data_IF_439703259622
#
_entry.id   IF_439703259622
#
_cell.length_a   1.000
_cell.length_b   1.000
_cell.length_c   1.000
_cell.angle_alpha   90.00
_cell.angle_beta   90.00
_cell.angle_gamma   90.00
#
_symmetry.space_group_name_H-M   'P 1'
#
loop_
_entity.id
_entity.type
_entity.pdbx_description
1 polymer ?
#
# COMPACT_ATOMS: atom_id res chain seq x y z
N UNK A 1 56.08 -38.55 30.46
CA UNK A 1 56.58 -37.93 29.09
C UNK A 1 55.91 -38.17 27.97
N UNK A 2 54.94 -36.89 27.39
CA UNK A 2 54.71 -35.50 28.37
C UNK A 2 52.74 -35.89 27.26
N UNK A 3 52.31 -35.46 27.64
CA UNK A 3 51.36 -34.25 28.74
C UNK A 3 51.24 -32.91 27.16
N UNK A 4 50.13 -33.02 26.90
CA UNK A 4 49.54 -31.67 26.19
C UNK A 4 49.71 -32.10 24.51
N UNK A 5 48.89 -31.31 23.77
CA UNK A 5 48.31 -29.60 23.72
C UNK A 5 46.57 -30.50 22.97
N UNK A 6 45.47 -30.74 23.97
CA UNK A 6 43.78 -30.00 22.86
C UNK A 6 43.64 -28.89 23.43
N UNK A 7 44.36 -27.83 22.25
CA UNK A 7 43.53 -26.45 22.18
C UNK A 7 42.10 -26.73 22.16
N UNK A 8 41.38 -26.51 22.87
CA UNK A 8 39.64 -26.26 22.76
C UNK A 8 39.49 -24.92 21.77
N UNK A 9 38.94 -24.93 20.23
CA UNK A 9 38.53 -24.03 19.40
C UNK A 9 37.44 -23.15 20.56
N UNK A 10 38.02 -22.48 20.84
CA UNK A 10 37.30 -20.79 21.39
C UNK A 10 36.26 -20.44 20.34
N UNK A 11 35.46 -21.30 20.00
CA UNK A 11 34.49 -20.22 18.96
C UNK A 11 34.16 -19.58 19.87
N UNK A 12 34.48 -18.23 19.83
CA UNK A 12 33.58 -16.98 19.95
C UNK A 12 31.74 -16.97 19.47
N UNK A 13 31.25 -17.26 20.69
CA UNK A 13 30.01 -17.57 20.32
C UNK A 13 29.90 -15.52 20.39
N UNK A 14 29.64 -14.91 19.50
CA UNK A 14 29.11 -13.63 19.25
C UNK A 14 28.04 -13.89 19.61
N UNK A 15 27.77 -13.51 21.24
CA UNK A 15 26.26 -13.08 21.78
C UNK A 15 25.70 -12.56 20.76
N UNK A 16 24.67 -13.11 19.90
CA UNK A 16 23.53 -12.93 19.11
C UNK A 16 22.78 -11.78 20.60
N UNK A 17 23.38 -10.60 20.13
CA UNK A 17 22.06 -9.20 20.68
C UNK A 17 20.95 -9.73 20.74
N UNK A 18 20.07 -9.61 21.45
CA UNK A 18 18.91 -9.67 21.11
C UNK A 18 17.84 -8.63 20.39
N UNK A 19 18.63 -8.24 19.17
CA UNK A 19 18.11 -7.15 18.09
C UNK A 19 17.09 -8.53 17.36
N UNK A 20 15.65 -8.27 16.82
CA UNK A 20 15.56 -8.61 16.15
C UNK A 20 16.16 -8.22 14.72
N UNK A 21 16.25 -9.31 14.40
CA UNK A 21 17.20 -8.29 12.57
C UNK A 21 15.81 -8.07 11.64
N UNK A 22 16.41 -7.20 10.58
CA UNK A 22 15.39 -6.43 9.43
C UNK A 22 16.39 -6.75 8.48
N UNK A 23 16.25 -7.96 6.98
CA UNK A 23 16.73 -8.07 6.05
C UNK A 23 16.32 -7.15 5.28
N UNK A 24 17.20 -6.09 4.22
CA UNK A 24 16.80 -5.51 3.41
C UNK A 24 16.54 -6.68 2.04
N UNK A 25 15.81 -6.72 0.92
CA UNK A 25 15.08 -7.81 0.29
C UNK A 25 15.70 -7.05 -1.49
N UNK A 26 15.07 -6.15 -1.50
CA UNK A 26 15.37 -5.51 -2.54
C UNK A 26 17.42 -5.50 -3.13
N UNK A 27 17.38 -6.48 -4.24
CA UNK A 27 18.79 -6.85 -4.82
C UNK A 27 18.99 -5.84 -5.68
N UNK A 28 19.80 -5.56 -6.45
CA UNK A 28 20.17 -4.44 -7.60
C UNK A 28 21.51 -5.25 -8.26
N UNK A 29 21.23 -6.70 -8.38
CA UNK A 29 21.75 -7.80 -8.90
C UNK A 29 22.05 -7.75 -10.46
N UNK A 30 22.99 -7.87 -11.24
CA UNK A 30 22.98 -7.66 -12.57
C UNK A 30 22.23 -9.15 -12.88
N UNK A 31 22.60 -10.49 -12.17
CA UNK A 31 21.87 -11.42 -12.46
C UNK A 31 20.71 -11.93 -12.08
N UNK A 32 20.45 -10.81 -11.54
CA UNK A 32 18.52 -10.86 -11.32
C UNK A 32 17.85 -10.78 -12.46
N UNK A 33 17.20 -11.99 -12.95
CA UNK A 33 16.40 -11.89 -14.57
C UNK A 33 15.16 -10.54 -14.31
N UNK A 34 14.60 -10.37 -12.93
CA UNK A 34 13.42 -9.33 -12.65
C UNK A 34 14.24 -8.12 -12.68
N UNK A 35 15.06 -8.01 -13.13
CA UNK A 35 15.71 -6.19 -12.73
C UNK A 35 15.88 -5.60 -14.25
N UNK A 36 15.56 -6.58 -15.14
CA UNK A 36 15.34 -6.52 -16.76
C UNK A 36 14.27 -6.59 -17.38
N UNK A 37 14.01 -4.92 -18.45
CA UNK A 37 12.77 -5.40 -18.96
C UNK A 37 12.63 -6.27 -19.93
N UNK A 38 13.67 -7.49 -20.23
CA UNK A 38 13.60 -8.59 -21.13
C UNK A 38 13.44 -9.81 -20.41
N UNK A 39 13.23 -9.43 -19.08
CA UNK A 39 13.16 -10.32 -18.53
C UNK A 39 13.89 -12.07 -18.33
N UNK A 40 15.39 -11.54 -18.49
CA UNK A 40 16.23 -12.42 -18.73
C UNK A 40 17.76 -11.17 -18.98
N UNK A 41 19.08 -11.96 -18.09
CA UNK A 41 20.26 -11.46 -17.87
C UNK A 41 20.27 -10.94 -19.37
N UNK A 42 21.22 -9.96 -19.94
CA UNK A 42 21.64 -9.65 -21.02
C UNK A 42 22.39 -10.08 -21.33
N UNK A 43 23.23 -10.77 -23.03
CA UNK A 43 23.44 -11.82 -22.97
C UNK A 43 24.56 -10.94 -24.17
N UNK A 44 25.88 -11.64 -24.88
CA UNK A 44 27.13 -10.82 -25.07
C UNK A 44 26.79 -10.02 -26.64
N UNK A 45 25.70 -10.39 -27.29
CA UNK A 45 25.07 -9.25 -28.09
C UNK A 45 23.77 -8.25 -28.19
N UNK A 46 23.75 -8.37 -26.19
CA UNK A 46 22.77 -7.23 -26.24
C UNK A 46 23.80 -5.90 -25.57
N UNK A 47 22.79 -4.92 -25.60
CA UNK A 47 23.10 -3.49 -25.19
C UNK A 47 22.82 -3.50 -23.84
N UNK A 48 23.07 -3.44 -22.40
CA UNK A 48 22.55 -3.12 -21.06
C UNK A 48 22.72 -0.95 -21.28
N UNK A 49 21.45 -0.85 -20.79
CA UNK A 49 21.42 0.07 -20.62
C UNK A 49 20.80 0.57 -19.54
N UNK A 50 21.65 1.40 -19.03
CA UNK A 50 21.43 1.75 -17.22
C UNK A 50 20.93 2.99 -17.08
N UNK A 51 19.68 3.28 -16.57
CA UNK A 51 19.51 4.86 -15.86
C UNK A 51 19.63 5.25 -14.81
N UNK A 52 19.85 5.32 -14.29
CA UNK A 52 20.40 6.15 -12.92
C UNK A 52 20.51 4.86 -11.92
N UNK A 53 21.10 4.19 -12.10
CA UNK A 53 21.54 2.59 -11.34
C UNK A 53 22.14 2.55 -10.85
N UNK A 54 23.04 1.82 -9.99
CA UNK A 54 24.21 1.29 -8.89
C UNK A 54 23.99 -0.26 -9.33
N UNK A 55 24.65 -0.76 -10.07
CA UNK A 55 24.67 -2.52 -10.62
C UNK A 55 26.09 -2.97 -10.86
N UNK A 56 26.23 -3.78 -9.17
CA UNK A 56 27.08 -5.01 -9.37
C UNK A 56 27.37 -5.91 -10.47
N UNK A 57 28.02 -5.84 -11.56
CA UNK A 57 28.46 -7.27 -12.13
C UNK A 57 28.93 -7.90 -11.04
N UNK A 58 28.31 -9.07 -11.64
CA UNK A 58 28.83 -10.66 -11.03
C UNK A 58 30.47 -11.03 -11.44
N UNK A 59 31.10 -12.24 -10.42
CA UNK A 59 32.34 -12.68 -10.73
C UNK A 59 32.37 -12.85 -11.94
N UNK A 60 33.76 -13.27 -12.86
CA UNK A 60 33.38 -13.76 -13.97
C UNK A 60 33.41 -13.04 -14.95
N UNK A 61 32.98 -13.44 -16.16
CA UNK A 61 33.13 -12.52 -17.63
C UNK A 61 31.78 -12.00 -17.38
N UNK A 62 31.40 -10.69 -17.77
CA UNK A 62 30.08 -10.51 -18.07
C UNK A 62 30.84 -9.68 -19.87
N UNK A 63 30.04 -10.66 -20.56
CA UNK A 63 30.27 -10.22 -21.95
C UNK A 63 29.24 -8.71 -22.25
N UNK A 64 29.28 -8.06 -23.31
CA UNK A 64 28.04 -7.54 -24.01
C UNK A 64 28.47 -6.78 -25.25
N UNK A 65 27.50 -6.30 -25.94
CA UNK A 65 27.42 -5.89 -27.44
C UNK A 65 28.33 -4.31 -27.10
N UNK A 66 27.56 -3.62 -25.89
CA UNK A 66 27.66 -2.25 -25.52
C UNK A 66 26.64 -2.09 -23.97
N UNK A 67 27.60 -1.05 -23.17
CA UNK A 67 27.20 -0.53 -22.42
C UNK A 67 26.78 0.97 -22.35
N UNK A 68 25.49 1.24 -22.00
CA UNK A 68 24.69 2.69 -22.50
C UNK A 68 24.73 2.87 -21.11
N UNK A 69 25.40 3.96 -20.19
CA UNK A 69 25.20 4.70 -18.71
C UNK A 69 24.75 6.03 -19.30
N UNK A 70 23.97 6.21 -18.28
CA UNK A 70 23.56 8.15 -18.09
C UNK A 70 25.12 8.43 -16.80
N UNK A 71 24.94 9.93 -16.86
CA UNK A 71 25.62 10.81 -15.30
C UNK A 71 25.98 10.10 -14.38
N UNK A 72 24.55 9.78 -14.13
CA UNK A 72 24.08 8.89 -12.67
C UNK A 72 24.10 7.71 -11.81
N UNK A 73 24.87 7.05 -13.21
CA UNK A 73 24.71 5.20 -13.26
C UNK A 73 25.88 5.33 -12.82
N UNK A 74 26.48 3.99 -11.78
CA UNK A 74 28.10 3.67 -11.52
C UNK A 74 27.71 1.78 -11.82
N UNK A 75 28.57 1.59 -12.37
CA UNK A 75 28.49 -0.52 -12.43
C UNK A 75 29.81 -0.83 -11.46
N UNK A 76 29.69 -1.29 -10.38
CA UNK A 76 30.95 -2.15 -9.45
C UNK A 76 31.48 -3.35 -10.16
N UNK A 77 32.90 -3.29 -10.69
CA UNK A 77 33.36 -4.29 -10.85
C UNK A 77 34.12 -5.06 -9.99
N UNK A 78 33.53 -6.43 -9.44
CA UNK A 78 34.41 -6.90 -8.40
C UNK A 78 35.71 -7.52 -8.98
N UNK A 79 36.71 -7.76 -8.12
CA UNK A 79 38.56 -7.89 -8.24
C UNK A 79 38.37 -9.05 -9.43
N UNK A 80 37.52 -10.03 -9.15
CA UNK A 80 37.77 -11.27 -10.43
C UNK A 80 36.75 -11.07 -11.55
N UNK A 81 35.81 -9.36 -11.50
CA UNK A 81 35.11 -9.50 -12.47
C UNK A 81 35.89 -8.91 -13.88
N UNK A 82 35.52 -9.48 -14.92
CA UNK A 82 35.93 -9.18 -16.84
C UNK A 82 34.66 -8.42 -16.98
N UNK A 83 34.68 -7.22 -17.57
CA UNK A 83 33.58 -6.95 -18.62
C UNK A 83 34.27 -6.66 -19.78
N UNK A 84 33.56 -7.36 -21.02
CA UNK A 84 34.26 -7.65 -22.12
C UNK A 84 32.84 -7.23 -23.12
N UNK A 85 33.44 -5.74 -24.19
CA UNK A 85 32.64 -5.61 -25.69
C UNK A 85 32.72 -6.40 -26.30
N UNK A 86 31.96 -7.42 -27.16
CA UNK A 86 32.18 -7.99 -28.06
C UNK A 86 32.06 -7.21 -29.55
N UNK A 87 30.84 -6.29 -29.37
CA UNK A 87 30.23 -5.44 -31.08
C UNK A 87 29.66 -6.16 -31.35
N UNK A 88 29.32 -7.17 -31.39
CA UNK A 88 28.55 -8.45 -32.39
C UNK A 88 27.16 -8.14 -31.93
N UNK A 89 26.14 -7.81 -33.01
CA UNK A 89 25.02 -7.51 -32.94
C UNK A 89 24.12 -8.99 -32.67
N UNK A 90 24.50 -10.21 -32.75
CA UNK A 90 23.59 -11.33 -32.95
C UNK A 90 24.96 -12.32 -32.47
N UNK A 91 24.54 -13.34 -32.31
CA UNK A 91 25.67 -14.92 -31.55
C UNK A 91 24.33 -16.04 -31.85
N UNK A 92 25.39 -17.37 -32.20
CA UNK A 92 24.58 -18.62 -32.00
C UNK A 92 23.23 -18.72 -31.15
N UNK A 93 23.46 -17.74 -30.16
CA UNK A 93 22.50 -18.62 -28.57
C UNK A 93 21.73 -17.05 -28.68
N UNK A 94 21.81 -16.01 -29.32
CA UNK A 94 21.36 -14.42 -28.74
C UNK A 94 20.96 -13.57 -30.05
N UNK A 95 20.03 -13.13 -30.03
CA UNK A 95 20.02 -11.78 -31.11
C UNK A 95 20.30 -10.58 -30.19
N UNK A 96 20.97 -9.51 -30.45
CA UNK A 96 20.89 -8.60 -29.68
C UNK A 96 19.75 -7.99 -29.47
N UNK A 97 19.59 -7.11 -28.12
CA UNK A 97 18.51 -6.04 -28.10
C UNK A 97 19.06 -5.36 -26.86
N UNK A 98 17.94 -4.09 -26.73
CA UNK A 98 18.46 -3.15 -25.34
C UNK A 98 17.59 -4.28 -24.48
N UNK A 99 18.64 -4.26 -23.56
CA UNK A 99 18.35 -4.83 -21.91
C UNK A 99 18.57 -3.69 -21.28
N UNK A 100 17.36 -2.91 -20.59
CA UNK A 100 16.74 -2.05 -19.82
C UNK A 100 16.95 -2.59 -18.84
N UNK A 101 17.74 -2.37 -17.57
CA UNK A 101 17.51 -2.36 -16.30
C UNK A 101 17.11 -1.64 -15.32
N UNK A 102 15.77 -2.10 -14.56
CA UNK A 102 14.55 -1.29 -14.50
C UNK A 102 14.64 -2.23 -13.03
N UNK A 103 14.46 -2.04 -11.97
CA UNK A 103 14.57 -2.47 -10.48
C UNK A 103 13.04 -3.06 -10.35
N UNK A 104 12.92 -4.12 -9.74
CA UNK A 104 12.13 -4.74 -10.01
C UNK A 104 10.82 -4.75 -8.40
N UNK A 105 11.59 -3.96 -8.00
CA UNK A 105 10.92 -3.61 -6.20
C UNK A 105 11.35 -2.54 -6.23
N UNK A 106 10.49 -1.40 -5.26
CA UNK A 106 10.60 -0.16 -4.83
C UNK A 106 11.72 -0.61 -4.27
N UNK A 107 12.83 1.12 -4.05
CA UNK A 107 13.69 1.25 -3.70
C UNK A 107 13.80 2.07 -2.47
N UNK A 108 12.85 2.63 -1.67
CA UNK A 108 12.34 3.20 -0.94
C UNK A 108 12.38 2.13 0.73
N UNK A 109 13.16 2.67 1.48
CA UNK A 109 12.89 2.25 2.74
C UNK A 109 11.45 2.06 3.89
N UNK A 110 10.56 3.14 3.22
CA UNK A 110 9.18 2.59 3.87
C UNK A 110 8.06 1.63 3.22
N UNK A 111 8.98 1.09 2.22
CA UNK A 111 8.15 0.22 1.64
C UNK A 111 8.10 -0.91 2.36
N UNK A 112 6.82 -1.48 3.12
CA UNK A 112 7.01 -2.87 3.45
C UNK A 112 7.10 -4.29 3.01
N UNK A 113 7.68 -4.24 1.28
CA UNK A 113 8.05 -5.40 0.81
C UNK A 113 9.23 -5.69 0.58
N UNK A 114 9.80 -4.41 0.91
CA UNK A 114 11.01 -4.55 1.10
C UNK A 114 12.13 -4.90 2.29
N UNK A 115 11.30 -5.26 3.24
CA UNK A 115 12.01 -6.13 4.44
C UNK A 115 11.46 -7.33 4.42
N UNK A 116 12.11 -8.42 5.29
CA UNK A 116 11.61 -9.56 5.69
C UNK A 116 11.12 -9.91 7.25
N UNK A 117 10.82 -11.36 7.51
CA UNK A 117 10.44 -11.34 9.10
C UNK A 117 9.00 -10.79 9.69
N UNK A 118 7.63 -10.50 8.30
CA UNK A 118 6.72 -10.54 8.54
C UNK A 118 5.75 -11.59 7.84
N UNK A 119 4.42 -11.80 8.54
CA UNK A 119 3.35 -12.32 8.57
C UNK A 119 1.88 -11.71 8.17
N UNK A 120 1.02 -12.37 7.63
CA UNK A 120 -0.32 -11.42 7.70
C UNK A 120 -0.78 -10.62 8.60
N UNK A 121 -0.49 -10.82 9.69
CA UNK A 121 -1.03 -10.49 10.84
C UNK A 121 -0.08 -9.20 10.94
N UNK A 122 1.10 -8.84 11.20
CA UNK A 122 2.31 -8.11 11.10
C UNK A 122 1.68 -6.46 10.70
N UNK A 123 1.16 -5.69 11.61
CA UNK A 123 1.02 -4.66 11.58
C UNK A 123 2.01 -3.73 10.13
N UNK A 124 1.53 -2.93 9.32
CA UNK A 124 2.54 -2.05 8.40
C UNK A 124 3.74 -1.37 8.87
N UNK A 125 3.12 -0.86 9.54
CA UNK A 125 4.38 0.10 10.42
C UNK A 125 5.56 -0.54 11.01
N UNK A 126 5.31 -2.23 11.41
CA UNK A 126 5.99 -3.33 11.71
C UNK A 126 6.85 -4.27 10.95
N UNK A 127 6.34 -4.16 9.44
CA UNK A 127 6.74 -4.39 8.28
C UNK A 127 8.49 -3.91 8.01
N UNK A 128 8.11 -2.85 7.89
CA UNK A 128 9.55 -1.78 8.04
C UNK A 128 10.00 -2.01 9.59
N UNK A 129 11.84 -1.32 9.47
CA UNK A 129 12.31 -1.43 10.42
C UNK A 129 11.87 -0.67 11.49
N UNK A 130 11.81 -1.45 12.83
CA UNK A 130 11.62 -0.55 14.69
C UNK A 130 12.53 0.08 14.81
N UNK A 131 12.55 1.17 15.64
CA UNK A 131 13.79 1.78 16.23
C UNK A 131 14.12 0.76 17.25
N UNK A 132 13.92 -0.31 17.64
CA UNK A 132 15.03 -1.24 18.43
C UNK A 132 15.30 -2.73 17.44
N UNK A 133 15.53 -2.35 16.13
CA UNK A 133 15.84 -3.56 14.93
C UNK A 133 17.35 -3.42 14.88
N UNK A 134 17.79 -4.63 14.45
CA UNK A 134 19.20 -4.66 13.74
C UNK A 134 18.80 -4.51 12.35
N UNK A 135 19.16 -3.36 11.53
CA UNK A 135 19.03 -3.54 10.36
C UNK A 135 20.26 -4.54 9.35
N UNK A 136 19.80 -5.08 8.23
CA UNK A 136 20.65 -5.82 7.53
C UNK A 136 20.65 -5.54 6.39
N UNK A 137 21.45 -5.02 6.04
CA UNK A 137 21.70 -5.28 4.23
C UNK A 137 22.94 -6.41 3.82
N UNK A 138 22.24 -7.00 3.32
CA UNK A 138 23.18 -8.56 3.15
C UNK A 138 25.03 -8.27 2.22
N UNK A 139 26.08 -8.97 2.40
CA UNK A 139 27.24 -8.70 1.81
C UNK A 139 26.88 -9.43 0.42
N UNK A 140 27.93 -8.48 -0.09
CA UNK A 140 27.95 -8.96 -2.04
C UNK A 140 26.90 -8.50 -2.46
N UNK A 141 25.63 -7.52 -1.88
CA UNK A 141 25.08 -6.89 -2.46
C UNK A 141 25.40 -5.40 -2.55
N UNK A 142 25.01 -4.79 -3.82
CA UNK A 142 25.05 -3.29 -4.12
C UNK A 142 23.38 -3.02 -3.91
N UNK A 143 22.91 -2.00 -3.06
CA UNK A 143 21.75 -1.52 -2.90
C UNK A 143 21.81 0.20 -2.96
N UNK A 144 20.68 0.83 -3.09
CA UNK A 144 20.26 2.07 -3.80
C UNK A 144 18.58 1.92 -3.07
N UNK A 145 18.40 2.76 -1.75
CA UNK A 145 17.58 3.15 -1.12
C UNK A 145 16.89 4.32 -0.60
N UNK A 146 15.89 4.95 -1.39
CA UNK A 146 15.05 5.92 -1.03
C UNK A 146 14.79 6.08 0.53
N UNK A 147 15.94 6.88 0.89
CA UNK A 147 15.60 6.98 2.82
C UNK A 147 14.31 8.56 2.87
N UNK A 148 13.33 8.06 4.20
CA UNK A 148 12.51 9.06 4.51
C UNK A 148 13.70 10.10 5.07
N UNK A 149 13.10 11.10 5.75
CA UNK A 149 13.85 12.64 6.52
C UNK A 149 14.90 12.11 7.52
N UNK A 150 14.03 11.29 8.85
CA UNK A 150 14.39 10.92 10.01
C UNK A 150 14.28 9.01 10.04
N UNK A 151 15.35 8.42 10.04
CA UNK A 151 15.05 6.55 10.03
C UNK A 151 15.56 6.63 11.81
N UNK A 152 15.23 5.56 12.94
CA UNK A 152 15.26 5.19 13.78
C UNK A 152 15.28 3.98 14.52
N UNK A 153 16.54 3.45 14.46
CA UNK A 153 17.11 2.13 14.58
C UNK A 153 18.07 1.45 15.44
N UNK A 154 17.65 0.69 15.59
CA UNK A 154 18.99 -0.40 17.31
C UNK A 154 20.58 0.14 16.96
N UNK A 155 20.28 -0.61 15.60
CA UNK A 155 22.03 -1.00 14.65
C UNK A 155 21.60 -1.53 13.01
N UNK A 156 22.41 -1.25 12.69
CA UNK A 156 22.86 -1.10 11.31
C UNK A 156 24.06 -2.22 11.09
N UNK A 157 24.14 -3.36 10.03
CA UNK A 157 25.04 -3.98 9.34
C UNK A 157 24.58 -4.11 7.69
N UNK A 158 25.89 -3.41 7.06
CA UNK A 158 26.41 -2.90 5.61
C UNK A 158 27.48 -4.19 5.35
N UNK A 159 27.57 -4.67 4.43
CA UNK A 159 28.51 -6.02 3.72
C UNK A 159 29.17 -6.29 4.95
N UNK A 160 28.41 -6.53 5.74
CA UNK A 160 28.90 -6.94 6.96
C UNK A 160 29.60 -6.35 8.39
N UNK A 161 29.81 -5.46 8.39
CA UNK A 161 30.03 -3.73 9.11
C UNK A 161 29.25 -3.57 9.72
N UNK A 162 29.80 -3.98 11.27
CA UNK A 162 28.14 -3.13 11.71
C UNK A 162 28.68 -2.14 12.25
N UNK A 163 27.85 -0.92 12.12
CA UNK A 163 27.57 0.61 12.90
C UNK A 163 26.76 0.45 13.67
N UNK A 164 27.24 0.99 14.92
CA UNK A 164 26.46 0.82 16.25
C UNK A 164 25.83 2.74 16.70
N UNK A 165 26.55 3.33 16.14
CA UNK A 165 26.03 5.09 16.46
C UNK A 165 25.92 5.82 15.17
N UNK A 166 25.25 6.75 15.80
CA UNK A 166 24.77 7.63 14.40
C UNK A 166 25.46 8.39 14.08
N UNK A 167 27.04 8.70 14.19
CA UNK A 167 28.57 8.91 14.08
C UNK A 167 28.76 8.19 12.73
N UNK A 168 29.35 7.13 13.20
CA UNK A 168 29.83 5.94 12.17
C UNK A 168 28.64 6.17 11.58
N UNK A 169 27.52 5.53 11.19
CA UNK A 169 26.62 6.32 10.20
C UNK A 169 26.57 7.64 9.34
N UNK A 170 26.66 8.65 9.95
CA UNK A 170 27.51 9.78 9.19
C UNK A 170 28.23 10.12 8.59
N UNK A 171 29.31 9.07 9.32
CA UNK A 171 31.04 8.87 8.44
C UNK A 171 30.81 8.11 7.41
N UNK A 172 29.64 7.09 7.50
CA UNK A 172 29.68 6.09 5.95
C UNK A 172 28.90 6.39 5.54
N UNK A 173 27.72 7.64 5.32
CA UNK A 173 26.89 7.98 4.50
C UNK A 173 27.64 9.39 3.59
N UNK A 174 28.79 9.93 4.11
CA UNK A 174 29.31 10.89 3.26
C UNK A 174 30.34 10.52 2.83
N UNK A 175 30.75 8.79 2.68
CA UNK A 175 31.26 8.63 1.60
C UNK A 175 30.84 8.48 0.64
N UNK A 176 31.33 8.29 -0.79
CA UNK A 176 31.37 8.43 -2.24
C UNK A 176 30.21 7.30 -1.98
N UNK A 177 30.89 5.98 -1.57
CA UNK A 177 29.53 5.01 -1.48
C UNK A 177 28.58 4.53 -0.84
N UNK A 178 28.77 5.53 0.09
CA UNK A 178 27.32 5.58 1.17
C UNK A 178 26.41 6.81 0.47
N UNK A 179 26.69 7.76 -0.08
CA UNK A 179 26.07 8.69 -0.15
C UNK A 179 25.20 8.52 -1.18
N UNK A 180 25.75 7.20 -2.33
CA UNK A 180 24.88 6.96 -3.43
C UNK A 180 23.93 5.06 -3.15
N UNK A 181 24.31 4.53 -2.51
CA UNK A 181 23.85 3.57 -1.32
C UNK A 181 22.32 3.94 -1.13
N UNK A 182 22.67 4.75 -0.21
CA UNK A 182 21.78 5.55 0.69
C UNK A 182 21.36 7.72 0.55
N UNK A 183 19.74 7.81 0.03
CA UNK A 183 19.98 9.03 -0.14
C UNK A 183 18.75 9.27 -0.12
N UNK A 184 18.27 10.83 -0.03
CA UNK A 184 16.82 11.10 0.07
C UNK A 184 16.35 11.39 -1.34
N UNK A 185 15.02 12.00 -1.22
CA UNK A 185 14.45 12.11 -2.39
C UNK A 185 15.19 13.28 -3.33
N UNK A 186 15.18 14.05 -2.56
CA UNK A 186 15.69 15.55 -2.91
C UNK A 186 17.24 15.20 -2.99
N UNK A 187 17.76 13.90 -2.64
CA UNK A 187 19.42 13.95 -3.03
C UNK A 187 20.20 14.40 -1.86
N UNK A 188 19.56 14.87 -0.78
CA UNK A 188 20.40 14.86 0.12
C UNK A 188 21.18 13.36 1.01
N UNK A 189 22.03 13.75 2.13
CA UNK A 189 22.41 12.78 2.43
C UNK A 189 21.24 12.37 3.83
N UNK A 190 21.19 11.21 3.65
CA UNK A 190 20.33 10.16 4.26
C UNK A 190 20.55 10.55 6.28
N UNK A 191 19.87 11.07 7.30
CA UNK A 191 20.08 10.99 8.57
C UNK A 191 19.68 9.43 9.33
N UNK A 192 20.51 8.75 9.60
CA UNK A 192 19.88 7.89 10.89
C UNK A 192 20.13 8.29 12.17
N UNK A 193 18.96 7.87 12.62
CA UNK A 193 19.19 7.41 14.46
C UNK A 193 19.56 6.78 15.14
N UNK A 194 20.67 6.16 15.42
CA UNK A 194 21.32 4.94 15.72
C UNK A 194 21.55 4.89 17.42
N UNK A 195 20.01 4.50 18.34
CA UNK A 195 19.90 4.27 19.48
C UNK A 195 20.98 3.42 20.30
N UNK A 196 21.54 2.07 19.54
CA UNK A 196 22.78 0.85 19.74
C UNK A 196 21.61 0.30 20.77
N UNK A 197 20.44 0.02 21.10
CA UNK A 197 19.76 -0.27 22.30
C UNK A 197 18.88 -1.62 21.60
N UNK A 198 18.91 -2.74 22.04
CA UNK A 198 18.18 -4.03 21.44
C UNK A 198 16.68 -3.73 22.50
N UNK A 199 15.47 -4.03 21.86
CA UNK A 199 14.57 -4.91 22.18
C UNK A 199 14.76 -5.86 23.47
N UNK A 200 14.88 -5.63 25.02
CA UNK A 200 15.41 -7.16 25.89
C UNK A 200 14.31 -8.02 25.35
N UNK A 201 14.76 -8.90 25.14
CA UNK A 201 14.31 -10.82 24.55
C UNK A 201 13.17 -10.62 25.57
N UNK A 202 13.58 -10.50 26.90
CA UNK A 202 12.31 -10.81 27.93
C UNK A 202 11.51 -9.71 27.67
N UNK A 203 11.24 -8.94 26.89
CA UNK A 203 9.85 -7.53 26.85
C UNK A 203 10.00 -7.58 25.75
N UNK A 204 8.16 -6.92 25.71
CA UNK A 204 7.51 -6.55 24.56
C UNK A 204 8.23 -4.41 24.03
N UNK A 205 8.72 -4.21 22.92
CA UNK A 205 8.97 -2.94 23.24
C UNK A 205 8.20 -2.49 21.75
N UNK A 206 8.14 -1.15 21.94
CA UNK A 206 7.08 -0.22 21.10
C UNK A 206 7.96 -0.17 19.84
N UNK A 207 7.34 -0.09 18.47
CA UNK A 207 8.26 -0.02 16.72
C UNK A 207 8.76 1.06 16.60
N UNK A 208 7.74 2.33 17.01
CA UNK A 208 8.54 3.72 16.86
C UNK A 208 8.15 4.41 15.76
N UNK A 209 7.47 3.51 14.76
CA UNK A 209 7.34 4.26 13.23
C UNK A 209 5.84 4.92 13.32
N UNK A 210 5.20 4.95 14.31
CA UNK A 210 3.82 6.29 13.99
C UNK A 210 3.98 7.23 13.88
N UNK A 211 4.92 8.06 13.47
CA UNK A 211 5.59 9.13 12.71
C UNK A 211 5.82 8.95 11.39
N UNK A 212 5.64 8.10 10.32
CA UNK A 212 5.99 7.78 9.11
C UNK A 212 4.97 6.62 8.58
N UNK A 213 3.32 7.41 9.76
CA UNK A 213 2.27 6.45 8.98
C UNK A 213 1.68 6.84 7.87
N UNK A 214 1.35 8.13 7.91
CA UNK A 214 1.24 9.02 6.31
C UNK A 214 2.09 8.22 5.00
N UNK A 215 3.53 8.11 5.49
CA UNK A 215 4.48 7.95 4.12
C UNK A 215 4.39 6.41 3.94
N UNK A 216 4.25 5.97 5.00
CA UNK A 216 4.11 3.95 4.71
C UNK A 216 2.95 3.78 4.27
N UNK A 217 1.63 4.05 4.61
CA UNK A 217 0.77 3.95 4.18
C UNK A 217 0.25 4.50 3.05
N UNK A 218 0.89 5.45 2.54
CA UNK A 218 1.18 6.08 0.53
C UNK A 218 1.59 4.66 -0.31
N UNK A 219 2.15 3.89 0.11
CA UNK A 219 2.58 2.98 -0.54
C UNK A 219 2.16 1.29 -0.55
N UNK A 220 1.37 1.09 0.41
CA UNK A 220 0.68 0.21 0.88
C UNK A 220 -1.05 0.20 -0.09
N UNK A 221 -1.55 -0.76 -0.92
CA UNK A 221 -2.15 -1.06 -1.83
C UNK A 221 -3.61 -1.69 -0.86
N UNK A 222 -4.57 -0.72 -0.60
CA UNK A 222 -5.29 -2.26 -0.06
C UNK A 222 -6.58 -2.67 -0.74
N UNK A 223 -6.14 -3.76 -0.56
CA UNK A 223 -7.90 -4.44 -1.03
C UNK A 223 -9.13 -4.41 -0.57
N UNK A 224 -9.89 -4.74 -0.62
CA UNK A 224 -11.37 -4.63 -0.52
C UNK A 224 -11.55 -5.87 0.42
N UNK A 225 -11.84 -5.67 1.63
CA UNK A 225 -11.28 -6.90 2.57
C UNK A 225 -13.05 -8.05 2.74
N UNK A 226 -12.93 -8.73 2.32
CA UNK A 226 -13.74 -10.23 1.91
C UNK A 226 -14.48 -10.46 3.54
N UNK A 227 -14.69 -9.29 4.12
CA UNK A 227 -15.67 -9.80 5.28
C UNK A 227 -16.71 -8.29 5.77
N UNK A 228 -17.76 -8.76 6.52
CA UNK A 228 -18.38 -7.39 6.92
C UNK A 228 -17.72 -6.77 8.15
N UNK A 229 -17.87 -5.83 8.41
CA UNK A 229 -17.01 -4.96 9.74
C UNK A 229 -15.67 -5.52 9.59
N UNK A 230 -14.84 -5.18 8.41
CA UNK A 230 -13.09 -5.06 9.08
C UNK A 230 -12.89 -4.31 9.63
N UNK A 231 -11.58 -4.99 10.59
CA UNK A 231 -11.48 -4.55 11.69
C UNK A 231 -10.20 -3.80 11.30
N UNK A 232 -9.25 -2.96 12.41
CA UNK A 232 -7.99 -2.34 11.99
C UNK A 232 -7.17 -1.47 13.02
N UNK A 233 -6.37 -2.90 13.49
CA UNK A 233 -5.48 -2.59 14.30
C UNK A 233 -4.49 -1.84 14.44
N UNK A 234 -3.88 -0.67 15.47
CA UNK A 234 -2.79 0.02 15.07
C UNK A 234 -2.03 -0.44 14.67
N UNK A 235 -1.15 0.46 13.90
CA UNK A 235 -0.37 0.12 12.69
C UNK A 235 -0.52 -0.73 11.69
N UNK A 236 -1.55 -0.69 11.60
CA UNK A 236 -2.11 -1.28 9.98
C UNK A 236 -2.63 0.18 9.34
N UNK A 237 -2.61 -0.09 8.13
CA UNK A 237 -2.73 1.23 6.40
C UNK A 237 -4.56 0.69 5.99
N UNK A 238 -4.38 -0.66 5.86
CA UNK A 238 -5.97 -1.06 5.53
C UNK A 238 -6.78 -1.82 7.10
N UNK A 239 -7.56 -1.75 6.67
CA UNK A 239 -9.24 -2.82 7.10
C UNK A 239 -8.25 -4.15 6.91
N UNK A 240 -8.35 -5.07 7.86
CA UNK A 240 -8.45 -6.67 7.16
C UNK A 240 -9.41 -7.54 8.11
N UNK A 241 -9.50 -8.86 7.51
CA UNK A 241 -10.36 -9.52 8.66
C UNK A 241 -9.66 -10.70 9.27
N UNK A 242 -10.17 -10.23 10.39
CA UNK A 242 -9.42 -11.27 11.55
C UNK A 242 -10.06 -11.15 12.96
N UNK A 243 -9.10 -11.31 13.59
CA UNK A 243 -9.22 -10.58 15.36
C UNK A 243 -8.18 -9.80 15.96
N UNK A 244 -7.98 -8.96 16.80
CA UNK A 244 -7.48 -8.31 17.64
C UNK A 244 -7.58 -8.32 19.15
N UNK A 245 -6.62 -8.00 20.12
CA UNK A 245 -7.00 -8.15 21.68
C UNK A 245 -6.29 -6.31 21.55
N UNK A 246 -6.61 -6.33 22.84
CA UNK A 246 -5.91 -5.04 23.68
C UNK A 246 -5.37 -5.78 25.08
N UNK A 247 -4.37 -6.19 25.38
CA UNK A 247 -4.42 -6.77 26.58
C UNK A 247 -3.66 -5.80 27.83
N UNK A 248 -3.79 -5.83 28.65
CA UNK A 248 -3.02 -5.30 30.24
C UNK A 248 -2.19 -6.39 30.89
N UNK A 249 -1.28 -6.03 31.09
CA UNK A 249 -0.28 -6.92 31.81
C UNK A 249 0.48 -6.65 33.21
N UNK A 250 0.43 -7.29 34.13
CA UNK A 250 0.88 -6.92 35.03
C UNK A 250 2.43 -7.26 35.34
N UNK A 251 2.85 -8.08 34.57
CA UNK A 251 4.32 -8.33 33.77
C UNK A 251 4.57 -8.02 32.50
N UNK A 252 5.65 -7.31 31.61
CA UNK A 252 5.60 -7.33 30.30
C UNK A 252 6.64 -8.82 29.98
N UNK A 253 6.71 -9.63 30.69
CA UNK A 253 7.50 -10.82 30.22
C UNK A 253 6.91 -11.89 29.11
N UNK A 254 7.85 -11.38 27.84
CA UNK A 254 7.10 -11.70 26.62
C UNK A 254 7.36 -13.39 26.07
N UNK A 255 8.14 -13.99 26.80
CA UNK A 255 8.35 -15.43 26.52
C UNK A 255 7.32 -16.45 27.10
N UNK A 256 6.70 -15.68 28.35
CA UNK A 256 5.61 -16.60 28.73
C UNK A 256 4.84 -16.79 27.67
N UNK A 257 3.83 -15.40 27.54
CA UNK A 257 2.55 -15.20 26.92
C UNK A 257 3.14 -16.09 25.43
N UNK A 258 4.19 -15.53 25.20
CA UNK A 258 3.99 -16.26 23.58
C UNK A 258 4.01 -17.42 23.21
N UNK A 259 4.74 -18.30 24.25
CA UNK A 259 4.63 -19.77 24.26
C UNK A 259 3.31 -20.38 24.82
N UNK A 260 2.64 -19.71 25.19
CA UNK A 260 1.36 -19.88 25.59
C UNK A 260 0.13 -19.52 24.33
N UNK A 261 0.49 -18.56 23.81
CA UNK A 261 -0.10 -17.93 22.26
C UNK A 261 0.12 -19.27 21.44
N UNK A 262 1.81 -19.61 21.44
CA UNK A 262 2.06 -20.68 20.14
C UNK A 262 1.38 -21.58 20.65
N UNK A 263 1.96 -22.32 21.90
CA UNK A 263 0.64 -23.39 22.21
C UNK A 263 -0.77 -23.60 22.07
N UNK A 264 -1.77 -22.43 22.08
CA UNK A 264 -2.47 -22.36 22.12
C UNK A 264 -3.03 -22.70 20.45
N UNK A 265 -2.56 -21.92 19.82
CA UNK A 265 -3.13 -21.46 18.17
C UNK A 265 -2.00 -22.20 17.38
N UNK A 266 -1.26 -23.29 17.64
CA UNK A 266 -1.16 -24.78 17.31
C UNK A 266 -1.58 -25.24 16.38
N UNK A 267 -1.69 -25.73 15.04
CA UNK A 267 -2.01 -26.53 13.78
C UNK A 267 -3.93 -25.77 13.96
N UNK A 268 -4.22 -24.56 14.31
CA UNK A 268 -5.44 -23.94 14.13
C UNK A 268 -5.58 -23.15 12.62
N UNK A 269 -4.69 -22.93 12.20
CA UNK A 269 -4.67 -22.49 10.58
C UNK A 269 -4.58 -20.60 10.67
N UNK A 270 -4.05 -20.41 12.31
CA UNK A 270 -4.29 -18.78 12.43
C UNK A 270 -2.76 -18.16 12.48
N UNK A 271 -2.53 -17.36 11.64
CA UNK A 271 -1.17 -16.03 11.73
C UNK A 271 -1.95 -15.28 12.88
N UNK A 272 -0.61 -14.91 13.84
CA UNK A 272 -0.72 -14.17 14.66
C UNK A 272 0.91 -13.08 14.69
N UNK A 273 0.41 -12.39 15.30
CA UNK A 273 1.63 -11.23 16.28
C UNK A 273 1.18 -10.20 17.11
N UNK A 274 2.70 -9.90 17.79
CA UNK A 274 2.14 -9.32 19.05
C UNK A 274 3.07 -8.19 19.43
N UNK A 275 2.49 -6.75 19.36
CA UNK A 275 3.41 -5.60 19.74
C UNK A 275 2.67 -4.52 20.94
N UNK A 276 3.50 -3.89 21.42
CA UNK A 276 3.27 -3.24 22.32
C UNK A 276 2.83 -1.79 21.49
N UNK A 277 1.46 -1.38 21.95
CA UNK A 277 1.03 -0.07 21.97
C UNK A 277 0.75 0.71 22.93
N UNK A 278 1.35 2.14 23.14
CA UNK A 278 1.45 2.84 24.40
C UNK A 278 1.64 1.71 25.36
N UNK A 279 0.55 1.60 26.42
CA UNK A 279 0.34 1.46 27.93
C UNK A 279 -0.22 -0.44 27.43
N UNK A 280 -0.63 -1.07 26.55
CA UNK A 280 -1.19 -1.73 26.02
C UNK A 280 -0.36 -3.16 25.12
N UNK A 281 -0.52 -4.57 25.27
CA UNK A 281 -0.03 -5.04 24.08
C UNK A 281 -1.59 -5.41 23.06
N UNK A 282 -1.23 -5.16 22.17
CA UNK A 282 -1.91 -5.35 20.95
C UNK A 282 -1.34 -7.01 20.19
N UNK A 283 -2.77 -7.96 20.39
CA UNK A 283 -2.22 -9.14 19.75
C UNK A 283 -3.34 -9.37 18.30
N UNK A 284 -2.75 -9.48 17.54
CA UNK A 284 -3.50 -9.54 16.23
C UNK A 284 -3.38 -11.36 15.61
N UNK A 285 -4.70 -11.49 15.22
CA UNK A 285 -5.18 -12.75 14.55
C UNK A 285 -6.04 -12.40 13.34
N UNK A 286 -5.25 -12.98 12.29
CA UNK A 286 -5.12 -13.37 10.86
C UNK A 286 -5.57 -15.03 10.58
N UNK A 287 -6.47 -15.28 10.07
CA UNK A 287 -6.55 -17.16 8.94
C UNK A 287 -5.57 -16.72 7.90
N UNK A 288 -4.51 -18.19 7.98
CA UNK A 288 -3.63 -18.53 6.87
C UNK A 288 -5.04 -19.11 5.81
N UNK A 289 -4.58 -17.98 4.80
CA UNK A 289 -5.35 -18.10 3.62
C UNK A 289 -6.53 -17.03 3.43
N UNK A 290 -7.08 -17.98 2.87
CA UNK A 290 -9.33 -17.30 2.91
C UNK A 290 -9.97 -17.15 3.93
N UNK A 291 -9.92 -15.65 4.25
CA UNK A 291 -10.92 -15.96 5.62
C UNK A 291 -12.54 -16.73 5.80
N UNK A 292 -12.51 -17.70 6.46
CA UNK A 292 -13.62 -18.26 6.52
C UNK A 292 -13.99 -17.94 7.96
N UNK A 293 -13.79 -17.12 8.85
CA UNK A 293 -14.95 -16.68 10.29
C UNK A 293 -14.26 -17.89 11.55
N UNK A 294 -13.21 -19.09 11.24
CA UNK A 294 -13.17 -19.69 12.16
C UNK A 294 -12.36 -18.94 13.10
N UNK A 295 -11.53 -17.54 12.70
CA UNK A 295 -10.87 -16.96 13.93
C UNK A 295 -11.93 -16.15 14.76
N UNK A 296 -12.71 -16.12 14.27
CA UNK A 296 -13.76 -15.80 15.78
C UNK A 296 -14.15 -16.64 16.99
N UNK A 297 -14.09 -17.76 16.74
CA UNK A 297 -14.21 -19.05 17.65
C UNK A 297 -12.81 -19.14 18.50
N UNK A 298 -11.54 -19.24 17.68
CA UNK A 298 -10.37 -19.23 18.21
C UNK A 298 -10.20 -17.78 18.97
N UNK A 299 -10.57 -16.54 18.66
CA UNK A 299 -10.16 -15.62 19.54
C UNK A 299 -11.10 -15.70 20.71
N UNK A 300 -12.41 -16.05 21.13
CA UNK A 300 -13.01 -15.97 22.19
C UNK A 300 -13.22 -16.89 23.01
N UNK A 301 -12.22 -18.21 22.36
CA UNK A 301 -11.29 -19.61 23.17
C UNK A 301 -9.97 -18.93 23.57
N UNK A 302 -9.71 -18.30 23.13
CA UNK A 302 -8.10 -17.60 23.78
C UNK A 302 -8.09 -16.35 24.61
N UNK A 303 -9.37 -15.92 24.43
CA UNK A 303 -9.86 -14.73 25.61
C UNK A 303 -9.60 -15.21 26.88
N UNK A 304 -10.87 -16.28 27.08
CA UNK A 304 -11.20 -17.27 28.22
C UNK A 304 -9.62 -18.10 28.55
N UNK A 305 -8.70 -18.26 27.44
CA UNK A 305 -7.27 -19.29 28.04
C UNK A 305 -6.29 -18.02 28.71
N UNK A 306 -6.29 -17.34 28.04
CA UNK A 306 -5.55 -15.44 28.32
C UNK A 306 -6.24 -15.13 30.04
N UNK A 307 -7.54 -15.23 30.10
CA UNK A 307 -8.28 -14.84 31.34
C UNK A 307 -7.82 -15.86 32.31
N UNK A 308 -8.09 -17.31 32.16
CA UNK A 308 -7.79 -18.07 33.03
C UNK A 308 -6.30 -18.42 33.32
N UNK A 309 -5.69 -18.11 32.66
CA UNK A 309 -4.24 -19.35 32.60
C UNK A 309 -2.95 -18.25 32.32
N UNK A 310 -3.54 -16.95 32.04
CA UNK A 310 -2.36 -15.80 31.36
C UNK A 310 -1.94 -15.17 33.01
N UNK A 311 -1.65 -15.79 33.72
CA UNK A 311 -0.59 -15.34 34.74
C UNK A 311 -0.19 -14.04 35.32
N UNK A 312 -1.26 -13.16 35.30
CA UNK A 312 -1.55 -11.51 35.56
C UNK A 312 -1.62 -10.87 33.62
N UNK A 313 -1.94 -11.21 32.70
CA UNK A 313 -2.78 -10.47 31.41
C UNK A 313 -4.48 -10.89 31.53
N UNK A 314 -4.55 -9.58 31.12
CA UNK A 314 -6.30 -9.55 31.16
C UNK A 314 -6.42 -8.71 30.30
N UNK A 315 -7.48 -9.75 29.32
CA UNK A 315 -8.03 -8.83 28.05
C UNK A 315 -9.19 -7.71 27.88
N UNK A 316 -8.52 -6.87 27.97
CA UNK A 316 -9.02 -5.16 28.22
C UNK A 316 -10.66 -5.30 26.63
N UNK A 317 -9.96 -5.55 25.24
CA UNK A 317 -10.79 -5.31 24.43
C UNK A 317 -10.44 -6.56 23.52
N UNK A 318 -11.59 -6.81 23.18
CA UNK A 318 -11.62 -7.77 21.88
C UNK A 318 -12.64 -7.62 20.85
N UNK A 319 -11.71 -7.21 19.65
CA UNK A 319 -12.65 -6.85 18.08
C UNK A 319 -12.48 -7.89 17.10
N UNK A 320 -13.60 -8.28 16.61
CA UNK A 320 -13.93 -9.29 15.47
C UNK A 320 -14.27 -9.00 14.46
N UNK A 321 -14.00 -9.47 13.14
CA UNK A 321 -14.51 -8.86 12.08
C UNK A 321 -15.83 -9.77 11.74
N UNK A 322 -17.22 -9.70 10.96
CA UNK A 322 -17.88 -10.03 10.64
C UNK A 322 -18.08 -11.08 9.84
N UNK A 323 -19.16 -11.36 9.17
CA UNK A 323 -19.72 -12.52 8.26
C UNK A 323 -18.38 -12.71 7.31
N UNK A 324 -17.93 -13.73 6.36
CA UNK A 324 -17.31 -13.46 5.19
C UNK A 324 -18.71 -12.69 3.96
N UNK A 325 -17.76 -11.86 3.40
CA UNK A 325 -18.27 -11.36 2.48
C UNK A 325 -17.74 -11.60 0.48
N UNK A 326 -18.44 -12.20 0.20
CA UNK A 326 -18.84 -12.01 -1.47
C UNK A 326 -19.05 -11.24 -2.05
N UNK A 327 -18.24 -10.52 -3.23
CA UNK A 327 -18.82 -9.43 -4.23
C UNK A 327 -19.93 -10.39 -5.00
N UNK A 328 -20.38 -9.72 -5.22
CA UNK A 328 -21.86 -10.64 -5.78
C UNK A 328 -21.34 -10.31 -7.31
N UNK A 329 -20.99 -11.37 -8.10
CA UNK A 329 -20.70 -11.34 -9.71
C UNK A 329 -21.85 -10.74 -10.01
N UNK A 330 -21.23 -9.97 -11.43
CA UNK A 330 -22.60 -9.50 -12.49
C UNK A 330 -23.15 -11.20 -12.93
N UNK A 331 -22.45 -12.09 -12.97
CA UNK A 331 -23.22 -13.42 -13.29
C UNK A 331 -24.48 -13.57 -12.48
N UNK A 332 -23.82 -13.55 -11.44
CA UNK A 332 -25.15 -14.41 -10.02
C UNK A 332 -26.03 -13.02 -10.06
N UNK A 333 -26.19 -12.07 -10.71
CA UNK A 333 -27.01 -10.87 -10.21
C UNK A 333 -28.01 -11.09 -12.01
N UNK A 334 -27.66 -11.44 -13.01
CA UNK A 334 -28.36 -11.86 -14.07
C UNK A 334 -29.09 -12.96 -13.89
N UNK A 335 -28.31 -14.27 -13.27
CA UNK A 335 -28.62 -15.43 -13.29
C UNK A 335 -30.15 -15.16 -12.23
N UNK A 336 -30.24 -14.34 -11.20
CA UNK A 336 -31.08 -14.37 -10.43
C UNK A 336 -32.61 -13.40 -10.89
N UNK A 337 -31.82 -12.82 -12.09
CA UNK A 337 -33.10 -11.60 -12.82
C UNK A 337 -33.43 -12.95 -14.02
N UNK A 338 -33.04 -13.57 -14.33
CA UNK A 338 -33.70 -14.73 -15.58
C UNK A 338 -34.08 -15.53 -14.72
N UNK A 339 -33.62 -16.25 -13.34
CA UNK A 339 -34.45 -17.12 -12.90
C UNK A 339 -35.58 -16.54 -11.95
N UNK A 340 -35.96 -15.38 -11.88
CA UNK A 340 -37.21 -14.58 -11.57
C UNK A 340 -38.38 -14.58 -12.73
N UNK A 341 -37.57 -13.90 -14.39
CA UNK A 341 -38.15 -14.16 -14.98
C UNK A 341 -38.96 -15.57 -15.41
N UNK A 342 -38.18 -16.40 -15.38
CA UNK A 342 -38.51 -18.14 -15.85
C UNK A 342 -39.79 -18.21 -14.76
N UNK A 343 -39.62 -17.75 -13.26
CA UNK A 343 -40.31 -18.81 -12.67
C UNK A 343 -41.71 -17.29 -12.53
N UNK A 344 -41.71 -16.21 -12.80
CA UNK A 344 -42.64 -15.45 -13.40
C UNK A 344 -43.45 -15.76 -14.33
N UNK A 345 -43.10 -16.35 -15.08
CA UNK A 345 -43.33 -17.20 -16.28
C UNK A 345 -43.91 -18.45 -16.56
N UNK A 346 -43.05 -19.40 -15.42
CA UNK A 346 -44.27 -20.49 -15.41
C UNK A 346 -45.43 -20.42 -13.98
N UNK A 347 -45.84 -19.36 -13.45
CA UNK A 347 -46.69 -18.95 -13.13
C UNK A 347 -47.94 -17.68 -13.71
N UNK A 348 -47.33 -17.41 -14.52
CA UNK A 348 -48.17 -17.05 -15.88
C UNK A 348 -48.77 -18.07 -16.71
N UNK A 349 -48.03 -18.95 -16.93
CA UNK A 349 -48.47 -20.30 -17.54
C UNK A 349 -49.44 -21.31 -16.85
N UNK A 350 -49.16 -21.47 -15.57
CA UNK A 350 -49.53 -21.98 -15.02
C UNK A 350 -51.45 -21.90 -14.34
N UNK A 351 -51.05 -20.42 -14.74
CA UNK A 351 -52.85 -19.64 -14.76
C UNK A 351 -53.08 -19.23 -15.82
N UNK A 352 -52.78 -19.20 -16.73
CA UNK A 352 -52.95 -19.39 -18.11
C UNK A 352 -53.57 -21.09 -18.45
N UNK A 353 -53.34 -21.91 -18.08
CA UNK A 353 -53.49 -23.54 -18.04
C UNK A 353 -54.68 -23.36 -16.75
N UNK A 354 -54.58 -22.99 -16.24
CA UNK A 354 -55.61 -23.25 -14.40
C UNK A 354 -57.21 -22.74 -15.11
N UNK A 355 -57.12 -20.98 -16.39
CA UNK A 355 -58.13 -20.77 -15.94
C UNK A 355 -58.95 -21.02 -17.46
N UNK A 356 -57.86 -21.63 -18.70
CA UNK A 356 -58.30 -22.00 -20.09
C UNK A 356 -58.94 -23.32 -19.99
N UNK A 357 -58.56 -24.54 -18.48
CA UNK A 357 -59.36 -25.32 -18.43
C UNK A 357 -60.73 -25.32 -17.98
N UNK A 358 -61.00 -23.77 -17.14
CA UNK A 358 -62.31 -23.23 -17.05
C UNK A 358 -63.20 -22.34 -18.15
N UNK A 359 -62.37 -22.71 -19.19
CA UNK A 359 -62.86 -21.91 -20.55
C UNK A 359 -63.68 -22.73 -21.41
N UNK A 360 -63.84 -24.06 -21.14
CA UNK A 360 -64.60 -24.73 -22.60
C UNK A 360 -66.27 -24.59 -22.28
N UNK A 361 -66.53 -22.99 -21.01
CA UNK A 361 -68.17 -22.46 -21.66
C UNK A 361 -68.03 -21.02 -21.76
N UNK A 362 -66.92 -20.45 -22.13
CA UNK A 362 -67.16 -19.12 -22.90
C UNK A 362 -67.65 -19.26 -24.37
N UNK A 363 -68.72 -19.58 -24.71
CA UNK A 363 -69.15 -19.50 -26.05
C UNK A 363 -68.89 -18.36 -26.57
N UNK A 364 -67.83 -17.63 -27.53
CA UNK A 364 -68.11 -16.30 -28.35
C UNK A 364 -69.24 -16.38 -29.12
N UNK A 365 -70.32 -15.67 -27.98
CA UNK A 365 -71.30 -14.78 -28.61
C UNK A 365 -70.92 -13.86 -29.41
N UNK A 366 -71.62 -13.60 -30.97
CA UNK A 366 -70.66 -12.51 -31.58
C UNK A 366 -71.56 -11.60 -31.07
N UNK A 367 -71.11 -10.14 -30.17
CA UNK A 367 -71.13 -9.22 -29.84
C UNK A 367 -71.39 -7.94 -30.90
N UNK A 368 -72.24 -7.85 -31.72
CA UNK A 368 -72.49 -6.76 -32.02
C UNK A 368 -71.17 -5.91 -32.88
N UNK A 369 -71.06 -6.09 -34.35
CA UNK A 369 -70.24 -5.04 -34.83
C UNK A 369 -71.03 -3.50 -34.65
N UNK A 370 -70.06 -2.94 -33.39
CA UNK A 370 -70.01 -1.35 -33.22
C UNK A 370 -68.73 -0.71 -34.56
N UNK A 371 -69.78 0.20 -35.34
CA UNK A 371 -68.47 0.58 -36.01
C UNK A 371 -67.56 1.78 -35.53
N UNK A 372 -66.14 1.23 -35.46
CA UNK A 372 -65.01 1.99 -35.62
C UNK A 372 -65.04 4.04 -35.99
N UNK A 373 -65.33 4.52 -35.31
CA UNK A 373 -65.33 5.86 -35.46
C UNK A 373 -63.82 6.40 -35.21
N UNK A 374 -63.50 6.70 -36.30
CA UNK A 374 -62.15 7.79 -36.62
C UNK A 374 -62.81 8.65 -36.58
N UNK A 375 -61.79 9.65 -35.56
CA UNK A 375 -62.11 10.82 -35.77
C UNK A 375 -61.68 11.66 -36.71
N UNK A 376 -61.45 11.91 -37.86
CA UNK A 376 -61.42 12.46 -39.44
C UNK A 376 -61.25 14.33 -39.04
N UNK A 377 -59.64 14.04 -39.02
CA UNK A 377 -59.30 16.04 -39.10
C UNK A 377 -59.62 16.43 -39.88
N UNK A 378 -60.64 17.47 -40.45
CA UNK A 378 -61.16 18.19 -41.44
C UNK A 378 -60.12 19.38 -41.88
N UNK A 379 -59.26 19.57 -42.72
CA UNK A 379 -58.39 20.76 -43.13
C UNK A 379 -59.10 21.82 -43.35
N UNK A 380 -60.02 23.00 -42.37
CA UNK A 380 -60.29 23.96 -43.39
C UNK A 380 -59.64 25.38 -43.67
N UNK A 381 -59.05 25.20 -44.75
CA UNK A 381 -58.13 26.49 -45.34
C UNK A 381 -59.21 27.53 -45.56
N UNK A 382 -59.11 28.67 -44.46
CA UNK A 382 -58.85 30.04 -45.80
C UNK A 382 -58.31 30.71 -44.36
N UNK A 383 -57.29 31.99 -44.29
CA UNK A 383 -56.42 33.01 -44.82
C UNK A 383 -57.38 34.29 -43.43
N UNK A 384 -56.55 34.61 -42.89
CA UNK A 384 -56.01 36.23 -42.81
C UNK A 384 -56.93 36.92 -42.49
N UNK A 385 -57.34 37.96 -41.02
CA UNK A 385 -57.23 39.13 -40.76
C UNK A 385 -56.92 39.49 -39.09
N UNK A 386 -55.94 40.80 -39.28
CA UNK A 386 -55.42 41.52 -38.28
C UNK A 386 -55.98 42.31 -37.83
N UNK A 387 -55.71 42.65 -36.89
CA UNK A 387 -55.27 43.67 -35.72
C UNK A 387 -56.39 43.69 -34.35
N UNK A 388 -55.49 43.69 -33.43
CA UNK A 388 -54.93 45.49 -32.65
C UNK A 388 -56.19 45.42 -31.84
N UNK A 389 -56.24 45.41 -30.33
CA UNK A 389 -56.23 46.78 -29.41
C UNK A 389 -56.81 45.77 -27.53
N UNK A 390 -55.63 46.32 -26.76
CA UNK A 390 -55.87 46.16 -25.70
C UNK A 390 -57.02 46.52 -24.98
N UNK A 391 -57.41 46.16 -23.43
CA UNK A 391 -56.80 46.39 -22.16
C UNK A 391 -56.95 45.26 -20.96
N UNK A 392 -56.40 45.08 -20.30
CA UNK A 392 -56.24 45.20 -18.93
C UNK A 392 -57.30 44.28 -18.15
N UNK A 393 -56.85 42.91 -17.43
CA UNK A 393 -56.80 42.62 -15.89
C UNK A 393 -56.77 41.68 -15.50
N UNK A 394 -55.75 41.38 -14.66
CA UNK A 394 -55.73 40.32 -13.85
C UNK A 394 -57.23 39.70 -13.02
N UNK A 395 -56.71 38.08 -12.98
CA UNK A 395 -57.16 37.06 -11.71
C UNK A 395 -56.48 35.94 -12.19
N UNK A 396 -55.23 36.10 -10.95
CA UNK A 396 -54.62 34.41 -10.74
C UNK A 396 -55.62 33.87 -9.96
N UNK A 397 -55.18 32.67 -10.57
CA UNK A 397 -55.96 31.17 -10.17
C UNK A 397 -54.89 29.83 -9.88
N UNK A 398 -54.46 29.74 -8.54
CA UNK A 398 -53.57 28.55 -8.24
C UNK A 398 -54.14 27.15 -8.42
N UNK A 399 -53.47 26.31 -8.78
CA UNK A 399 -54.05 24.98 -9.04
C UNK A 399 -53.21 24.53 -7.50
N UNK A 400 -54.04 23.53 -6.94
CA UNK A 400 -54.14 22.55 -5.61
C UNK A 400 -52.15 22.23 -5.10
N UNK A 401 -51.84 21.91 -4.27
CA UNK A 401 -50.59 21.81 -4.26
C UNK A 401 -50.68 19.73 -3.88
N UNK A 402 -49.74 19.25 -4.21
CA UNK A 402 -49.69 17.96 -4.15
C UNK A 402 -48.08 17.25 -3.11
N UNK A 403 -48.67 16.88 -2.14
CA UNK A 403 -48.22 16.21 -1.04
C UNK A 403 -46.65 16.41 -0.43
N UNK A 404 -46.27 17.31 0.49
CA UNK A 404 -45.14 16.91 1.37
C UNK A 404 -44.37 16.17 2.11
N UNK A 405 -43.25 15.53 1.94
CA UNK A 405 -42.70 14.83 2.14
C UNK A 405 -41.97 14.49 3.00
N UNK A 406 -42.37 14.10 4.56
CA UNK A 406 -41.91 14.74 5.70
C UNK A 406 -40.26 14.96 6.24
N UNK A 407 -39.32 14.00 5.59
CA UNK A 407 -38.19 13.78 5.80
C UNK A 407 -37.34 15.56 5.75
N UNK A 408 -37.74 16.40 5.22
CA UNK A 408 -36.91 17.28 5.08
C UNK A 408 -37.79 18.55 5.35
N UNK A 409 -38.30 18.61 6.52
CA UNK A 409 -38.83 20.05 7.04
C UNK A 409 -37.87 20.87 7.45
N UNK A 410 -37.59 22.45 7.02
CA UNK A 410 -37.12 23.05 7.37
C UNK A 410 -36.07 23.73 8.08
N UNK A 411 -34.82 24.04 7.27
CA UNK A 411 -33.87 25.12 7.62
C UNK A 411 -33.71 25.93 6.74
N UNK A 412 -34.33 27.29 6.85
CA UNK A 412 -33.99 28.20 6.03
C UNK A 412 -33.18 28.41 4.99
N UNK A 413 -33.97 28.82 3.86
CA UNK A 413 -33.14 29.49 2.57
C UNK A 413 -32.89 30.73 2.72
N UNK A 414 -31.54 31.20 3.20
CA UNK A 414 -30.50 32.30 3.17
C UNK A 414 -30.23 32.38 1.44
N UNK A 415 -30.68 32.94 0.52
CA UNK A 415 -30.24 33.18 -0.53
C UNK A 415 -28.66 33.33 -0.73
N UNK A 416 -27.90 32.44 -1.08
CA UNK A 416 -26.65 32.95 -1.52
C UNK A 416 -26.24 32.41 -3.10
N UNK A 417 -26.37 33.37 -4.13
CA UNK A 417 -26.20 33.33 -5.61
C UNK A 417 -24.80 32.65 -5.56
N UNK A 418 -24.38 31.61 -5.79
CA UNK A 418 -22.93 30.69 -6.39
C UNK A 418 -23.37 30.24 -7.72
N UNK A 419 -22.77 31.71 -8.67
CA UNK A 419 -21.95 30.79 -9.77
C UNK A 419 -21.05 30.34 -10.11
N UNK A 420 -21.60 29.30 -10.79
CA UNK A 420 -20.45 27.82 -10.58
C UNK A 420 -19.79 28.00 -12.38
N UNK A 421 -18.68 28.53 -11.86
CA UNK A 421 -16.98 28.98 -12.86
C UNK A 421 -16.40 27.90 -13.08
N UNK A 422 -16.11 27.12 -13.70
CA UNK A 422 -15.37 26.04 -14.26
C UNK A 422 -14.16 27.11 -14.52
N UNK A 423 -12.84 26.48 -13.67
CA UNK A 423 -11.75 26.95 -14.06
C UNK A 423 -10.59 25.62 -15.07
N UNK A 424 -10.49 25.62 -15.82
CA UNK A 424 -10.21 24.96 -17.09
C UNK A 424 -9.87 25.69 -18.12
N UNK A 425 -8.52 26.29 -18.23
CA UNK A 425 -8.18 26.92 -19.34
C UNK A 425 -8.27 28.36 -19.45
N UNK A 426 -7.24 29.36 -19.44
CA UNK A 426 -6.74 30.76 -20.06
C UNK A 426 -5.87 31.32 -18.60
N UNK A 427 -4.64 31.90 -18.38
CA UNK A 427 -3.96 32.31 -19.69
C UNK A 427 -2.53 32.57 -19.12
N UNK A 428 -1.50 31.97 -19.91
CA UNK A 428 -0.24 32.04 -20.35
C UNK A 428 0.07 33.40 -20.87
N UNK A 429 0.43 34.59 -20.61
CA UNK A 429 0.82 35.63 -21.56
C UNK A 429 1.23 37.00 -19.98
N UNK A 430 2.82 37.21 -20.33
CA UNK A 430 3.37 38.53 -20.30
C UNK A 430 3.38 39.54 -18.79
N UNK A 431 3.74 40.16 -18.77
CA UNK A 431 4.61 41.29 -18.61
C UNK A 431 6.20 41.39 -18.32
N UNK A 432 6.76 41.73 -19.33
CA UNK A 432 7.96 42.06 -19.24
C UNK A 432 8.38 43.29 -18.46
N UNK A 433 9.53 44.19 -17.88
CA UNK A 433 9.76 45.53 -18.08
C UNK A 433 11.58 44.88 -17.13
N UNK A 434 12.40 45.34 -18.35
CA UNK A 434 13.90 45.74 -17.87
C UNK A 434 13.95 47.52 -17.14
N UNK A 435 14.61 47.30 -16.41
CA UNK A 435 16.24 48.01 -16.33
C UNK A 435 16.00 49.21 -15.53
N UNK A 436 17.39 50.14 -15.46
CA UNK A 436 18.45 49.81 -15.44
C UNK A 436 19.85 49.91 -14.47
N UNK A 437 20.62 48.59 -14.73
CA UNK A 437 21.82 48.92 -14.17
C UNK A 437 22.26 50.58 -13.91
N UNK A 438 23.26 50.02 -12.32
CA UNK A 438 24.53 51.26 -11.96
C UNK A 438 25.36 50.35 -11.07
N UNK A 439 26.63 50.67 -11.63
CA UNK A 439 27.70 49.95 -10.66
C UNK A 439 28.47 51.12 -10.00
N UNK A 440 28.85 50.10 -8.80
CA UNK A 440 30.20 50.45 -7.73
C UNK A 440 30.58 50.02 -6.87
N UNK A 441 31.51 49.01 -6.91
CA UNK A 441 33.05 49.25 -6.14
C UNK A 441 32.73 49.44 -4.41
N UNK A 442 33.56 48.76 -3.83
CA UNK A 442 34.16 49.25 -2.83
C UNK A 442 34.53 47.94 -1.80
N UNK A 443 36.01 47.47 -1.60
CA UNK A 443 36.66 46.84 -0.96
C UNK A 443 36.12 47.27 0.19
N UNK A 444 36.36 46.50 0.96
CA UNK A 444 37.07 47.10 2.73
C UNK A 444 37.55 45.64 3.51
N UNK A 445 38.22 45.50 3.90
CA UNK A 445 39.34 45.05 5.02
C UNK A 445 39.18 45.65 6.19
N UNK A 446 38.29 45.28 7.23
CA UNK A 446 39.21 45.00 8.88
C UNK A 446 38.51 43.70 9.39
N UNK A 447 38.94 42.86 9.66
CA UNK A 447 40.26 43.16 11.20
C UNK A 447 39.23 43.02 12.18
N UNK A 448 38.89 42.12 12.80
CA UNK A 448 38.91 42.12 14.32
C UNK A 448 38.98 40.57 15.18
N UNK A 449 40.49 40.66 15.80
CA UNK A 449 40.51 39.66 16.98
C UNK A 449 40.41 40.61 18.42
N UNK A 450 39.89 40.04 19.58
CA UNK A 450 40.10 39.95 20.71
C UNK A 450 39.07 41.10 20.91
N UNK A 451 38.54 41.16 22.54
CA UNK A 451 38.81 40.42 23.99
C UNK A 451 37.52 40.91 24.98
N UNK A 452 37.16 40.05 25.90
CA UNK A 452 36.09 39.96 26.64
C UNK A 452 35.74 41.62 26.91
N UNK A 453 34.57 41.28 27.38
CA UNK A 453 33.82 41.11 28.56
C UNK A 453 32.23 41.24 28.06
#
# INVERSE_FOLDING_TARGET
KQLLWTLPFLTLLLTESGLCGRTWLSNLSYNNSHNWNIGRVPCAADRAVLESAVLQLPVGTTSLQALILDSYTEVLLPANGVLQFTGKKNTDACNGQDAVFKPSKSLSWIDPHNWDGWNAATPDLERIPCASDHVIFPPGGTYRVIMPDVVRVGSFSIDGRGLFSTLEWFEFSNLHEGSRQFFMSNREEAYVEISGNACPQTEWCECGNNYMHSEVCSRVSCAEPLCKQPIQPSGFCCPICGAYFLLNGKSWDSHQLTEDINRFLKDKGVLWHASKVGKLLQLVLVEDGEYSEKVHDIAQRLKTSIINNGKGWTAKELHVSGHVWYPTTFGQVMGHFFSLLVFAGLILAAVIVFYSRKWSWVQFTPTESRPFVFARFENQSSEVMVASEQPIHSVTHTPPQAFDNPMYGATGQEQRNITVENPVYTELEETTNEGPMQADTTVDTSDYSGQKV
#
